data_IF_166057852538
#
_entry.id   IF_166057852538
#
_cell.length_a   1.000
_cell.length_b   1.000
_cell.length_c   1.000
_cell.angle_alpha   90.00
_cell.angle_beta   90.00
_cell.angle_gamma   90.00
#
_symmetry.space_group_name_H-M   'P 1'
#
loop_
_entity.id
_entity.type
_entity.pdbx_description
1 polymer ?
#
# COMPACT_ATOMS: atom_id res chain seq x y z
N UNK A 1 27.89 -5.03 20.73
CA UNK A 1 26.88 -4.51 20.36
C UNK A 1 25.17 -4.49 20.09
N UNK A 2 24.50 -3.89 20.31
CA UNK A 2 22.89 -4.38 19.94
C UNK A 2 22.39 -3.71 18.75
N UNK A 3 21.27 -4.98 17.83
CA UNK A 3 21.12 -4.39 16.65
C UNK A 3 20.07 -2.71 17.04
N UNK A 4 20.76 -1.80 15.81
CA UNK A 4 19.93 -0.40 15.76
C UNK A 4 19.20 -0.38 15.25
N UNK A 5 17.95 0.62 15.60
CA UNK A 5 16.99 1.11 14.63
C UNK A 5 17.57 2.25 14.09
N UNK A 6 17.86 3.01 12.68
CA UNK A 6 18.77 3.79 12.14
C UNK A 6 17.89 4.17 11.64
N UNK A 7 17.52 5.43 11.39
CA UNK A 7 17.08 6.82 10.35
C UNK A 7 17.89 7.53 9.63
N UNK A 8 18.00 7.33 8.62
CA UNK A 8 19.19 7.72 7.61
C UNK A 8 18.51 8.47 6.24
N UNK A 9 19.31 9.52 6.18
CA UNK A 9 18.51 9.89 5.02
C UNK A 9 20.28 10.23 3.53
N UNK A 10 19.45 10.40 2.47
CA UNK A 10 20.48 10.73 1.23
C UNK A 10 20.49 11.51 0.73
N UNK A 11 21.66 12.52 0.46
CA UNK A 11 21.63 13.56 -0.15
C UNK A 11 22.90 13.74 -1.23
N UNK A 12 22.50 13.71 -2.83
CA UNK A 12 23.69 13.74 -3.73
C UNK A 12 24.47 12.86 -3.58
N UNK A 13 23.90 11.27 -3.18
CA UNK A 13 24.94 10.65 -3.01
C UNK A 13 25.82 10.33 -2.05
N UNK A 14 25.40 11.11 -0.88
CA UNK A 14 26.11 10.75 0.14
C UNK A 14 24.74 10.24 1.15
N UNK A 15 25.29 9.29 1.98
CA UNK A 15 23.81 8.82 3.26
C UNK A 15 24.51 8.97 4.53
N UNK A 16 23.70 9.94 5.30
CA UNK A 16 23.62 10.38 6.24
C UNK A 16 22.94 9.60 7.55
N UNK A 17 23.25 9.37 9.07
CA UNK A 17 22.46 8.51 9.61
C UNK A 17 22.19 9.97 10.81
N UNK A 18 20.57 10.43 10.36
CA UNK A 18 19.39 11.11 11.24
C UNK A 18 19.32 11.15 12.54
N UNK A 19 19.07 9.75 12.67
CA UNK A 19 19.11 8.93 14.08
C UNK A 19 19.32 7.59 14.34
N UNK A 20 20.04 7.48 15.46
CA UNK A 20 20.71 6.05 15.65
C UNK A 20 20.16 5.51 17.18
N UNK A 21 19.33 4.40 17.34
CA UNK A 21 19.19 4.33 18.84
C UNK A 21 18.72 2.59 18.75
N UNK A 22 19.31 1.86 20.05
CA UNK A 22 18.94 0.87 20.04
C UNK A 22 18.00 0.01 19.78
N UNK A 23 18.01 -0.87 18.55
CA UNK A 23 16.82 -1.55 18.93
C UNK A 23 15.39 -2.31 19.89
N UNK A 24 14.85 -1.67 20.76
CA UNK A 24 14.56 -2.40 22.35
C UNK A 24 13.24 -3.42 21.79
N UNK A 25 13.20 -3.65 21.14
CA UNK A 25 11.83 -4.70 20.42
C UNK A 25 12.63 -5.90 20.26
N UNK A 26 13.68 -6.23 19.74
CA UNK A 26 14.25 -8.18 19.40
C UNK A 26 14.07 -8.69 20.48
N UNK A 27 13.07 -9.00 21.05
CA UNK A 27 12.75 -10.51 22.40
C UNK A 27 12.77 -11.77 21.34
N UNK A 28 13.88 -12.56 20.94
CA UNK A 28 13.54 -13.82 20.55
C UNK A 28 12.74 -14.28 19.91
N UNK A 29 12.62 -15.08 19.31
CA UNK A 29 12.35 -16.40 18.41
C UNK A 29 10.66 -16.26 18.51
N UNK A 30 9.63 -15.88 17.47
CA UNK A 30 8.38 -17.02 17.60
C UNK A 30 8.39 -17.95 17.95
N UNK A 31 7.97 -18.13 18.81
CA UNK A 31 7.26 -19.13 20.06
C UNK A 31 6.81 -20.17 18.48
N UNK A 32 7.14 -21.27 17.95
CA UNK A 32 5.85 -21.79 17.26
C UNK A 32 4.94 -22.32 18.01
N UNK A 33 3.72 -21.32 17.96
CA UNK A 33 2.64 -21.66 18.46
C UNK A 33 2.66 -22.97 19.24
N UNK A 34 1.86 -23.35 20.63
CA UNK A 34 1.66 -24.30 21.20
C UNK A 34 -0.10 -24.48 20.94
N UNK A 35 -0.48 -25.31 20.64
CA UNK A 35 -2.24 -25.18 20.17
C UNK A 35 -2.62 -25.14 21.80
N UNK A 36 -3.03 -24.02 21.72
CA UNK A 36 -3.83 -23.21 23.36
C UNK A 36 -4.92 -23.78 22.90
N UNK A 37 -4.92 -24.71 24.21
CA UNK A 37 -6.41 -24.94 24.46
C UNK A 37 -7.32 -24.39 25.01
N UNK A 38 -8.55 -24.29 24.39
CA UNK A 38 -9.10 -23.47 24.82
C UNK A 38 -10.42 -23.14 24.00
N UNK A 39 -11.23 -23.06 24.17
CA UNK A 39 -12.60 -22.22 23.34
C UNK A 39 -12.56 -21.30 22.42
N UNK A 40 -12.55 -21.19 21.16
CA UNK A 40 -12.21 -20.22 20.23
C UNK A 40 -13.49 -19.65 20.25
N UNK A 41 -13.40 -18.66 21.14
CA UNK A 41 -14.56 -17.42 21.38
C UNK A 41 -14.65 -16.36 19.98
N UNK A 42 -13.66 -16.15 18.84
CA UNK A 42 -13.72 -15.50 17.65
C UNK A 42 -12.58 -15.91 17.11
N UNK A 43 -12.12 -15.52 16.07
CA UNK A 43 -11.12 -15.03 14.80
C UNK A 43 -11.37 -14.11 14.30
N UNK A 44 -9.84 -12.92 13.99
CA UNK A 44 -10.34 -12.06 13.34
C UNK A 44 -8.79 -12.50 12.16
N UNK A 45 -8.25 -11.25 11.54
CA UNK A 45 -7.85 -11.25 10.62
C UNK A 45 -5.67 -11.18 11.64
N UNK A 46 -5.14 -11.93 11.38
CA UNK A 46 -3.58 -11.61 11.68
C UNK A 46 -2.80 -10.11 11.88
N UNK A 47 -2.94 -9.05 11.94
CA UNK A 47 -2.32 -7.61 11.84
C UNK A 47 -0.51 -7.95 12.17
N UNK A 48 -0.61 -9.20 13.25
CA UNK A 48 1.02 -9.19 13.63
C UNK A 48 1.25 -10.53 14.06
N UNK A 49 1.95 -11.69 14.02
CA UNK A 49 2.67 -12.81 14.48
C UNK A 49 3.08 -12.64 16.00
N UNK A 50 2.51 -13.35 16.70
CA UNK A 50 2.77 -13.94 17.82
C UNK A 50 1.27 -14.32 18.66
N UNK A 51 1.77 -15.01 20.03
CA UNK A 51 0.79 -15.61 21.11
C UNK A 51 0.85 -14.68 22.38
N UNK A 52 -0.08 -14.37 22.95
CA UNK A 52 -0.23 -13.03 24.04
C UNK A 52 -1.70 -13.29 24.61
N UNK A 53 -1.74 -13.87 26.08
CA UNK A 53 -2.28 -13.49 26.80
C UNK A 53 -2.37 -12.37 27.69
N UNK A 54 -3.88 -12.14 28.16
CA UNK A 54 -3.63 -10.79 29.51
C UNK A 54 -5.18 -10.28 29.31
N UNK A 55 -5.46 -9.76 30.53
CA UNK A 55 -6.78 -8.65 30.42
C UNK A 55 -7.14 -7.97 29.53
N UNK A 56 -8.33 -8.25 28.96
CA UNK A 56 -9.02 -7.30 28.32
C UNK A 56 -9.04 -5.64 28.73
N UNK A 57 -9.13 -5.02 27.82
CA UNK A 57 -9.30 -3.68 28.18
C UNK A 57 -9.96 -3.10 27.07
N UNK A 58 -11.49 -2.65 27.12
CA UNK A 58 -12.54 -1.92 25.99
C UNK A 58 -11.83 -0.75 26.00
N UNK A 59 -11.70 0.19 25.17
CA UNK A 59 -11.01 1.54 24.73
C UNK A 59 -12.15 2.13 24.17
N UNK A 60 -12.76 3.38 24.24
CA UNK A 60 -13.62 3.99 23.39
C UNK A 60 -13.85 5.29 23.56
N UNK A 61 -13.12 6.10 24.50
CA UNK A 61 -13.10 7.00 25.19
C UNK A 61 -11.29 7.35 25.36
N UNK A 62 -11.32 8.97 25.31
CA UNK A 62 -9.79 9.85 25.34
C UNK A 62 -9.80 9.16 27.10
N UNK A 63 -10.76 9.12 27.71
CA UNK A 63 -10.71 8.68 29.15
C UNK A 63 -10.30 6.99 29.26
N UNK A 64 -10.43 6.16 28.73
CA UNK A 64 -9.99 5.29 28.98
C UNK A 64 -8.56 4.70 28.18
N UNK A 65 -8.15 5.72 27.24
CA UNK A 65 -6.55 5.82 26.83
C UNK A 65 -6.16 6.42 28.03
N UNK A 66 -6.36 7.56 28.74
CA UNK A 66 -5.38 8.05 29.88
C UNK A 66 -5.55 7.06 30.96
N UNK A 67 -6.12 5.91 31.33
CA UNK A 67 -6.60 5.44 32.33
C UNK A 67 -6.28 3.60 32.06
N UNK A 68 -5.48 3.69 30.58
CA UNK A 68 -5.14 2.56 30.20
C UNK A 68 -3.94 1.73 31.25
N UNK A 69 -4.03 0.65 31.62
CA UNK A 69 -2.93 0.34 32.55
C UNK A 69 -1.56 -0.07 32.04
N UNK A 70 -0.45 -0.02 32.78
CA UNK A 70 0.72 -0.29 31.97
C UNK A 70 0.51 -1.38 31.62
N UNK A 71 0.51 -2.26 32.04
CA UNK A 71 1.30 -3.86 31.35
C UNK A 71 0.06 -5.04 31.57
N UNK A 72 0.12 -5.99 30.67
CA UNK A 72 -0.95 -7.08 31.19
C UNK A 72 -1.75 -7.47 30.23
N UNK A 73 -2.51 -6.23 29.82
CA UNK A 73 -3.79 -5.98 29.14
C UNK A 73 -3.98 -5.84 27.94
N UNK A 74 -4.78 -6.71 27.20
CA UNK A 74 -5.47 -6.67 25.87
C UNK A 74 -5.92 -5.33 25.16
N UNK A 75 -5.43 -4.47 24.64
CA UNK A 75 -6.13 -3.76 24.18
C UNK A 75 -7.52 -4.06 23.07
N UNK A 76 -8.61 -3.52 23.50
CA UNK A 76 -10.44 -3.83 22.37
C UNK A 76 -10.78 -2.88 22.08
N UNK A 77 -10.56 -2.57 21.00
CA UNK A 77 -11.22 -0.99 20.94
C UNK A 77 -11.85 -1.10 19.02
N UNK A 78 -12.79 -0.65 18.78
CA UNK A 78 -13.43 -0.52 17.51
C UNK A 78 -12.56 -0.32 16.82
N UNK A 79 -11.47 0.73 16.68
CA UNK A 79 -10.50 1.12 15.36
C UNK A 79 -9.25 1.87 16.13
N UNK A 80 -8.31 1.91 15.69
CA UNK A 80 -7.15 2.69 16.17
C UNK A 80 -6.84 3.83 16.06
N UNK A 81 -6.31 4.90 16.59
CA UNK A 81 -6.08 6.21 16.23
C UNK A 81 -4.71 6.53 16.33
N UNK A 82 -4.24 7.39 16.31
CA UNK A 82 -2.90 8.39 16.60
C UNK A 82 -2.97 8.24 18.22
N UNK A 83 -3.92 8.80 18.95
CA UNK A 83 -3.88 9.16 20.13
C UNK A 83 -3.54 7.49 21.04
N UNK A 84 -3.69 6.56 20.46
CA UNK A 84 -3.96 5.07 20.93
C UNK A 84 -2.69 4.78 21.36
N UNK A 85 -1.38 5.33 20.46
CA UNK A 85 0.13 5.02 20.01
C UNK A 85 0.77 4.62 21.16
N UNK A 86 1.17 4.99 22.26
CA UNK A 86 1.37 5.20 23.89
C UNK A 86 0.58 3.84 24.56
N UNK A 87 -0.55 3.69 24.28
CA UNK A 87 -1.20 2.82 24.98
C UNK A 87 -1.41 1.12 24.33
N UNK A 88 -1.28 1.55 23.03
CA UNK A 88 -0.60 0.11 22.02
C UNK A 88 0.53 -0.03 22.22
N UNK A 89 1.59 0.59 22.37
CA UNK A 89 2.79 0.15 23.51
C UNK A 89 3.27 -0.67 24.43
N UNK A 90 2.29 -0.07 25.30
CA UNK A 90 1.72 -1.05 26.68
C UNK A 90 1.15 -2.53 26.75
N UNK A 91 0.15 -2.37 25.71
CA UNK A 91 -0.70 -3.51 25.50
C UNK A 91 0.40 -4.92 25.23
N UNK A 92 -0.35 -5.83 25.38
CA UNK A 92 0.29 -7.04 25.22
C UNK A 92 -0.37 -7.79 23.87
N UNK A 93 -1.21 -7.58 23.68
CA UNK A 93 -1.86 -7.79 22.20
C UNK A 93 -2.96 -6.70 21.91
N UNK A 94 -3.28 -6.70 20.76
CA UNK A 94 -4.37 -5.84 20.34
C UNK A 94 -5.58 -6.39 19.47
N UNK A 95 -6.36 -5.81 19.74
CA UNK A 95 -7.67 -6.74 18.81
C UNK A 95 -8.29 -5.46 18.48
N UNK A 96 -9.09 -5.16 17.27
CA UNK A 96 -9.62 -4.31 16.54
C UNK A 96 -11.36 -4.64 16.13
N UNK A 97 -12.02 -4.39 16.51
CA UNK A 97 -13.64 -5.38 15.58
C UNK A 97 -13.83 -4.21 13.86
N UNK A 98 -13.18 -2.75 13.94
CA UNK A 98 -12.80 -2.62 12.59
C UNK A 98 -11.38 -2.23 12.34
N UNK A 99 -10.69 -2.31 11.09
CA UNK A 99 -9.30 -2.41 10.62
C UNK A 99 -8.93 -3.88 9.70
N UNK A 100 -10.13 -4.20 9.22
CA UNK A 100 -9.93 -4.71 8.64
C UNK A 100 -9.30 -4.62 7.45
N UNK A 101 -8.61 -5.21 6.31
CA UNK A 101 -8.32 -4.76 4.91
C UNK A 101 -9.29 -3.93 4.49
N UNK A 102 -9.66 -2.71 4.21
CA UNK A 102 -10.61 -2.32 3.00
C UNK A 102 -10.46 -2.71 1.59
N UNK A 103 -10.92 -3.83 0.89
CA UNK A 103 -10.76 -4.39 -0.11
C UNK A 103 -11.23 -4.01 -1.21
N UNK A 104 -10.34 -3.95 -2.23
CA UNK A 104 -11.28 -3.82 -3.72
C UNK A 104 -11.24 -5.37 -4.24
N UNK A 105 -11.99 -5.92 -5.14
CA UNK A 105 -12.59 -7.47 -5.81
C UNK A 105 -11.27 -7.79 -6.38
N UNK A 106 -11.27 -8.65 -6.14
CA UNK A 106 -10.01 -9.52 -6.36
C UNK A 106 -9.38 -9.18 -8.26
N UNK A 107 -10.22 -9.03 -9.13
CA UNK A 107 -10.28 -8.99 -10.43
C UNK A 107 -10.06 -7.07 -10.40
N UNK A 108 -10.55 -6.33 -10.09
CA UNK A 108 -9.85 -5.13 -9.78
C UNK A 108 -8.42 -4.92 -10.04
N UNK A 109 -7.76 -4.03 -11.18
CA UNK A 109 -6.68 -3.83 -11.44
C UNK A 109 -6.13 -2.56 -10.81
N UNK A 110 -4.80 -2.80 -10.19
CA UNK A 110 -4.20 -1.87 -9.39
C UNK A 110 -2.78 -1.43 -10.24
N UNK A 111 -2.34 -0.18 -10.06
CA UNK A 111 -0.89 0.36 -10.48
C UNK A 111 0.04 -0.14 -9.96
N UNK A 112 0.99 -0.96 -10.52
CA UNK A 112 2.28 -1.28 -10.18
C UNK A 112 3.46 -1.01 -10.68
N UNK A 113 4.83 -0.96 -10.14
CA UNK A 113 5.82 -0.75 -11.10
C UNK A 113 5.91 -1.96 -12.04
N UNK A 114 5.12 -2.76 -11.85
CA UNK A 114 5.08 -3.92 -13.10
C UNK A 114 4.32 -4.28 -14.02
N UNK A 115 3.56 -2.92 -14.22
CA UNK A 115 2.34 -2.18 -14.58
C UNK A 115 0.80 -2.50 -13.90
N UNK A 116 -0.42 -2.40 -14.77
CA UNK A 116 -1.54 -2.93 -14.13
C UNK A 116 -1.94 -4.38 -13.92
N UNK A 117 -1.98 -5.20 -12.87
CA UNK A 117 -2.27 -6.17 -12.40
C UNK A 117 -3.46 -6.28 -12.00
N UNK A 118 -4.21 -7.44 -11.62
CA UNK A 118 -5.25 -7.64 -10.89
C UNK A 118 -4.89 -7.95 -9.18
N UNK A 119 -5.62 -7.41 -8.24
CA UNK A 119 -5.87 -7.46 -7.09
C UNK A 119 -5.41 -8.90 -6.47
N UNK A 120 -5.85 -9.95 -7.41
CA UNK A 120 -5.70 -11.27 -7.06
C UNK A 120 -4.42 -11.82 -7.45
N UNK A 121 -4.40 -10.80 -8.54
CA UNK A 121 -2.85 -11.72 -9.04
C UNK A 121 -1.56 -11.08 -7.94
N UNK A 122 -1.44 -9.53 -7.84
CA UNK A 122 -0.39 -8.90 -6.63
C UNK A 122 -0.34 -9.85 -5.31
N UNK A 123 -1.58 -9.88 -5.24
CA UNK A 123 -1.76 -10.94 -3.58
C UNK A 123 -0.94 -12.66 -4.12
N UNK A 124 -1.14 -12.94 -4.85
CA UNK A 124 -0.61 -14.29 -5.24
C UNK A 124 0.76 -14.28 -4.94
N UNK A 125 1.18 -12.87 -6.05
CA UNK A 125 2.54 -13.37 -6.49
C UNK A 125 3.50 -12.24 -4.95
N UNK A 126 2.99 -11.55 -4.56
CA UNK A 126 3.25 -11.23 -2.89
C UNK A 126 3.78 -12.15 -1.96
N UNK A 127 3.01 -13.38 -2.09
CA UNK A 127 2.94 -14.38 -1.38
C UNK A 127 4.01 -15.49 -1.78
N UNK A 128 4.20 -15.30 -3.20
CA UNK A 128 5.40 -16.08 -3.48
C UNK A 128 6.82 -15.33 -3.52
N UNK A 129 6.62 -14.33 -2.71
CA UNK A 129 7.95 -13.59 -2.20
C UNK A 129 8.40 -12.54 -3.53
N UNK A 130 7.81 -12.20 -4.38
CA UNK A 130 7.28 -10.77 -5.23
C UNK A 130 7.51 -9.47 -4.63
N UNK A 131 8.40 -8.84 -4.83
CA UNK A 131 8.20 -7.49 -3.92
C UNK A 131 7.80 -6.17 -5.33
N UNK A 132 6.61 -5.91 -4.85
CA UNK A 132 5.68 -4.80 -5.58
C UNK A 132 6.05 -3.46 -4.83
N UNK A 133 6.00 -2.37 -5.67
CA UNK A 133 5.94 -1.12 -5.16
C UNK A 133 4.21 -0.70 -5.67
N UNK A 134 3.41 -0.27 -5.26
CA UNK A 134 2.10 0.38 -5.65
C UNK A 134 1.94 1.48 -5.81
N UNK A 135 1.01 2.59 -6.47
CA UNK A 135 0.79 3.80 -6.25
C UNK A 135 0.20 4.18 -4.73
N UNK A 136 0.28 4.89 -4.25
CA UNK A 136 0.49 5.43 -2.57
C UNK A 136 0.21 7.07 -2.18
N UNK A 137 -0.86 7.47 -1.54
CA UNK A 137 -0.96 8.93 -1.31
C UNK A 137 -0.29 9.17 -0.41
N UNK A 138 1.25 10.07 -0.27
CA UNK A 138 1.44 10.77 1.02
C UNK A 138 0.50 11.76 1.49
N UNK A 139 -0.38 11.26 2.69
CA UNK A 139 -1.15 12.01 3.37
C UNK A 139 -0.38 13.39 4.14
N UNK A 140 1.02 12.83 4.72
CA UNK A 140 1.41 13.60 5.34
C UNK A 140 2.52 15.37 4.18
N UNK A 141 2.73 14.61 3.47
CA UNK A 141 3.71 15.73 2.33
C UNK A 141 2.49 16.16 1.21
N UNK A 142 1.41 15.78 1.24
CA UNK A 142 0.54 15.79 0.26
C UNK A 142 0.92 15.33 -1.30
N UNK A 143 1.53 14.15 -1.48
CA UNK A 143 2.17 13.74 -2.58
C UNK A 143 2.08 12.19 -3.09
N UNK A 144 1.46 12.39 -4.48
CA UNK A 144 1.85 10.61 -5.06
C UNK A 144 3.00 9.92 -4.86
N UNK A 145 3.09 8.68 -4.57
CA UNK A 145 4.60 7.99 -4.10
C UNK A 145 4.44 6.67 -4.25
N UNK A 146 5.37 6.28 -4.89
CA UNK A 146 5.87 4.68 -4.78
C UNK A 146 6.01 4.23 -3.19
N UNK A 147 5.04 3.02 -3.31
CA UNK A 147 5.17 2.41 -1.75
C UNK A 147 5.80 0.77 -1.88
N UNK A 148 6.47 0.36 -1.33
CA UNK A 148 6.46 -1.17 -1.07
C UNK A 148 5.30 -1.63 -0.72
N UNK A 149 4.87 -2.54 -1.47
CA UNK A 149 3.93 -3.92 -0.44
C UNK A 149 4.11 -4.60 0.67
N UNK A 150 4.34 -4.28 2.21
CA UNK A 150 4.81 -4.94 2.59
C UNK A 150 4.19 -6.42 3.13
N UNK A 151 2.27 -6.08 2.68
CA UNK A 151 1.73 -7.68 3.70
C UNK A 151 0.52 -7.11 2.29
N UNK A 152 0.08 -8.52 1.61
CA UNK A 152 -1.20 -8.56 1.22
C UNK A 152 -2.52 -9.96 1.31
N UNK A 153 -3.46 -9.96 1.68
CA UNK A 153 -4.55 -10.55 2.23
C UNK A 153 -5.61 -11.00 1.16
N UNK A 154 -6.61 -11.92 1.70
CA UNK A 154 -7.88 -11.49 1.12
C UNK A 154 -8.86 -12.26 1.92
N UNK A 155 -9.99 -11.72 2.04
CA UNK A 155 -11.33 -12.15 2.80
C UNK A 155 -12.33 -12.07 1.49
N UNK A 156 -12.88 -13.00 2.47
CA UNK A 156 -14.77 -12.63 1.70
C UNK A 156 -15.31 -11.80 2.72
N UNK A 157 -16.17 -10.99 1.24
CA UNK A 157 -17.06 -9.89 1.83
C UNK A 157 -17.90 -9.46 0.95
N UNK A 158 -19.30 -9.25 1.26
CA UNK A 158 -19.64 -8.48 0.24
C UNK A 158 -19.02 -7.17 -0.57
N UNK A 159 -19.27 -6.99 -1.80
CA UNK A 159 -18.54 -6.05 -2.67
C UNK A 159 -20.16 -5.24 -2.89
N UNK A 160 -19.56 -4.05 -3.23
CA UNK A 160 -20.40 -3.10 -3.81
C UNK A 160 -19.81 -2.72 -4.92
N UNK A 161 -20.48 -2.17 -6.47
CA UNK A 161 -19.88 -1.73 -7.47
C UNK A 161 -20.21 -0.20 -7.90
N UNK A 162 -18.90 0.38 -7.77
CA UNK A 162 -19.40 1.55 -7.79
C UNK A 162 -18.43 2.36 -9.02
N UNK A 163 -19.94 2.99 -9.86
CA UNK A 163 -19.09 3.86 -11.51
C UNK A 163 -18.72 5.02 -10.90
N UNK A 164 -17.39 5.20 -11.71
CA UNK A 164 -16.61 6.46 -11.60
C UNK A 164 -16.61 7.28 -12.89
N UNK A 165 -17.21 8.07 -12.56
CA UNK A 165 -17.23 9.09 -14.06
C UNK A 165 -16.60 10.79 -13.53
N UNK A 166 -15.87 11.29 -14.47
CA UNK A 166 -15.67 12.72 -14.33
C UNK A 166 -16.59 13.40 -14.43
N UNK A 167 -17.52 12.95 -15.41
CA UNK A 167 -18.84 14.25 -16.45
C UNK A 167 -20.30 13.70 -15.91
N UNK A 168 -20.23 12.52 -15.20
CA UNK A 168 -21.55 11.37 -15.03
C UNK A 168 -22.44 10.69 -16.37
N UNK A 169 -21.34 10.53 -17.32
CA UNK A 169 -21.75 10.32 -18.63
C UNK A 169 -21.70 8.84 -18.54
N UNK A 170 -20.44 8.40 -18.33
CA UNK A 170 -19.94 7.25 -18.19
C UNK A 170 -20.20 6.36 -17.01
N UNK A 171 -21.06 4.84 -17.88
CA UNK A 171 -21.18 3.64 -16.81
C UNK A 171 -20.76 2.54 -17.50
N UNK A 172 -19.85 2.17 -17.93
CA UNK A 172 -18.33 1.29 -17.98
C UNK A 172 -17.81 1.37 -17.21
N UNK A 173 -17.72 2.54 -16.47
CA UNK A 173 -16.02 2.24 -15.42
C UNK A 173 -16.61 2.37 -14.06
N UNK A 174 -16.15 0.91 -13.59
CA UNK A 174 -16.67 1.10 -12.21
C UNK A 174 -15.21 0.55 -11.71
N UNK A 175 -15.50 0.21 -10.11
CA UNK A 175 -14.53 -0.33 -9.08
C UNK A 175 -15.86 -1.07 -8.38
N UNK A 176 -15.03 -2.39 -8.32
CA UNK A 176 -15.43 -3.02 -7.06
C UNK A 176 -15.13 -3.48 -5.89
N UNK A 177 -15.54 -2.86 -4.76
CA UNK A 177 -14.68 -2.65 -3.62
C UNK A 177 -15.76 -3.08 -1.93
N UNK A 178 -15.56 -3.62 -0.78
CA UNK A 178 -16.27 -3.16 0.33
C UNK A 178 -16.67 -1.90 0.61
N UNK A 179 -18.22 -1.70 0.69
CA UNK A 179 -18.67 -0.56 1.23
C UNK A 179 -18.06 0.50 2.61
N UNK A 180 -17.07 -0.28 3.22
CA UNK A 180 -15.97 0.03 4.34
C UNK A 180 -15.09 0.72 3.48
N UNK A 181 -14.69 0.82 2.49
CA UNK A 181 -13.30 1.20 1.45
C UNK A 181 -13.58 2.27 1.67
N UNK A 182 -12.21 2.76 2.58
CA UNK A 182 -12.27 4.48 2.58
C UNK A 182 -11.35 4.87 1.28
N UNK A 183 -12.09 6.00 0.64
CA UNK A 183 -11.48 7.21 -0.47
C UNK A 183 -11.53 8.45 0.14
N UNK A 184 -10.26 9.28 -0.54
CA UNK A 184 -10.20 10.33 -0.59
C UNK A 184 -11.29 11.50 -0.65
N UNK A 185 -11.77 12.23 0.30
CA UNK A 185 -13.12 13.03 0.09
C UNK A 185 -12.24 14.53 0.55
N UNK A 186 -13.18 15.75 0.41
CA UNK A 186 -12.71 16.69 0.90
C UNK A 186 -14.04 17.17 1.75
N UNK A 187 -13.57 17.22 2.95
CA UNK A 187 -14.66 18.31 4.27
C UNK A 187 -14.10 19.20 4.69
N UNK A 188 -14.74 20.17 4.50
CA UNK A 188 -14.21 21.20 5.81
C UNK A 188 -12.93 22.20 5.24
N UNK A 189 -12.90 21.91 4.03
CA UNK A 189 -11.41 22.04 3.21
C UNK A 189 -10.00 21.07 3.74
N UNK A 190 -10.66 20.32 4.35
CA UNK A 190 -9.77 19.77 4.32
C UNK A 190 -9.82 18.11 3.55
N UNK A 191 -8.38 17.61 3.08
CA UNK A 191 -8.44 16.24 2.78
C UNK A 191 -8.39 15.68 3.37
N UNK A 192 -9.51 14.57 3.65
CA UNK A 192 -9.69 13.26 4.84
C UNK A 192 -10.18 11.80 3.99
N UNK A 193 -10.27 10.97 4.83
CA UNK A 193 -10.45 9.41 4.18
C UNK A 193 -11.71 9.36 4.66
N UNK A 194 -12.69 8.96 4.22
CA UNK A 194 -13.98 8.79 4.41
C UNK A 194 -14.63 7.29 4.01
N UNK A 195 -15.24 6.66 4.52
CA UNK A 195 -16.26 4.94 3.67
C UNK A 195 -16.81 5.96 2.29
N UNK A 196 -16.68 4.92 1.37
CA UNK A 196 -17.15 4.87 0.03
C UNK A 196 -18.95 5.22 0.02
N UNK A 197 -19.49 4.39 1.31
CA UNK A 197 -20.97 4.37 1.36
C UNK A 197 -21.41 5.47 1.75
N UNK A 198 -20.57 6.16 2.72
CA UNK A 198 -21.18 7.41 3.39
C UNK A 198 -20.46 8.37 2.01
N UNK A 199 -19.81 8.73 1.56
CA UNK A 199 -19.61 9.37 0.37
C UNK A 199 -20.96 9.08 -0.39
N UNK A 200 -20.96 8.19 -0.47
CA UNK A 200 -22.16 8.07 -1.62
C UNK A 200 -23.55 8.55 -0.97
N UNK A 201 -23.77 8.37 -0.14
CA UNK A 201 -25.25 8.55 1.04
C UNK A 201 -25.13 10.08 0.94
N UNK A 202 -23.91 11.11 0.82
CA UNK A 202 -24.01 12.00 1.05
C UNK A 202 -23.50 12.60 -0.21
N UNK A 203 -23.46 12.10 -1.50
CA UNK A 203 -23.24 12.72 -2.58
C UNK A 203 -22.11 13.29 -2.71
N UNK A 204 -21.27 13.35 -1.89
CA UNK A 204 -20.02 13.52 -2.02
C UNK A 204 -19.03 13.34 -3.54
N UNK A 205 -18.17 14.28 -3.97
CA UNK A 205 -17.13 14.08 -4.97
C UNK A 205 -15.66 13.15 -4.57
N UNK A 206 -15.36 12.62 -5.44
CA UNK A 206 -14.25 11.91 -4.85
C UNK A 206 -12.80 11.97 -5.25
N UNK A 207 -11.80 12.75 -4.28
CA UNK A 207 -10.87 12.86 -5.09
C UNK A 207 -9.92 11.96 -6.01
N UNK A 208 -9.20 12.30 -7.02
CA UNK A 208 -8.54 11.75 -7.77
C UNK A 208 -7.43 12.22 -7.86
N UNK A 209 -6.45 11.03 -8.13
CA UNK A 209 -5.15 12.00 -8.37
C UNK A 209 -4.69 12.48 -9.79
N UNK A 210 -4.25 13.28 -10.18
CA UNK A 210 -4.14 14.10 -11.67
C UNK A 210 -2.46 13.66 -12.55
N UNK A 211 -1.54 13.41 -11.86
CA UNK A 211 -0.14 12.80 -12.14
C UNK A 211 0.11 11.87 -11.28
N UNK A 212 0.45 10.71 -12.05
CA UNK A 212 1.73 9.75 -11.62
C UNK A 212 3.16 9.87 -11.17
N UNK A 213 3.39 9.68 -10.29
CA UNK A 213 4.26 10.14 -9.56
C UNK A 213 5.32 9.33 -10.71
N UNK A 214 6.76 10.10 -10.97
CA UNK A 214 7.67 9.25 -11.99
C UNK A 214 8.33 8.43 -11.41
N UNK A 215 8.89 7.00 -12.12
CA UNK A 215 9.54 5.78 -11.56
C UNK A 215 10.93 6.70 -11.79
N UNK A 216 11.67 6.37 -10.63
CA UNK A 216 12.71 6.27 -11.00
C UNK A 216 13.84 5.21 -11.66
N UNK A 217 13.53 6.08 -13.17
CA UNK A 217 13.84 4.85 -14.13
C UNK A 217 15.05 5.19 -15.01
N UNK A 218 16.31 4.46 -14.61
CA UNK A 218 17.54 4.53 -15.59
C UNK A 218 17.03 4.65 -17.13
N UNK A 219 16.87 5.20 -17.52
CA UNK A 219 16.32 5.19 -19.47
C UNK A 219 17.48 4.96 -20.15
N UNK A 220 18.02 4.36 -20.52
CA UNK A 220 18.28 3.64 -21.63
C UNK A 220 17.58 3.96 -22.94
N UNK A 221 17.61 5.04 -23.24
CA UNK A 221 17.22 5.59 -24.85
C UNK A 221 17.22 4.47 -25.96
N UNK A 222 18.43 4.55 -26.05
CA UNK A 222 18.48 2.99 -27.42
C UNK A 222 17.75 2.04 -26.88
N UNK A 223 17.03 1.64 -26.32
CA UNK A 223 16.32 0.21 -25.66
C UNK A 223 15.22 0.90 -26.02
N UNK A 224 14.65 1.97 -25.53
CA UNK A 224 13.34 2.30 -26.09
C UNK A 224 13.28 2.60 -27.61
N UNK A 225 14.18 3.25 -28.39
CA UNK A 225 13.79 3.22 -29.99
C UNK A 225 14.03 1.86 -30.35
N UNK A 226 15.08 0.74 -29.63
CA UNK A 226 15.33 -0.67 -30.57
C UNK A 226 13.73 -1.14 -30.04
N UNK A 227 13.03 -0.93 -28.91
CA UNK A 227 11.79 -1.43 -28.39
C UNK A 227 10.57 -0.94 -29.69
N UNK A 228 11.18 0.51 -29.78
CA UNK A 228 9.83 1.23 -30.57
C UNK A 228 9.67 0.86 -32.26
N UNK A 229 10.77 0.38 -32.39
CA UNK A 229 11.38 -0.47 -33.85
C UNK A 229 10.59 -1.32 -34.17
N UNK A 230 10.88 -2.44 -32.74
CA UNK A 230 10.21 -3.71 -32.82
C UNK A 230 8.74 -3.72 -32.45
N UNK A 231 8.60 -2.89 -32.16
CA UNK A 231 6.64 -3.05 -31.80
C UNK A 231 5.94 -2.35 -33.08
N UNK A 232 6.45 -1.85 -33.66
CA UNK A 232 5.79 -0.93 -34.95
C UNK A 232 6.12 -1.80 -36.69
N UNK A 233 6.81 -3.41 -36.37
CA UNK A 233 7.45 -3.60 -37.19
C UNK A 233 8.21 -3.20 -38.29
N UNK A 234 8.91 -2.24 -37.73
CA UNK A 234 10.28 -1.17 -38.25
C UNK A 234 11.40 -1.83 -38.13
N UNK A 235 12.04 -1.69 -39.16
CA UNK A 235 13.49 -1.68 -39.57
C UNK A 235 14.62 -0.63 -39.14
N UNK A 236 15.61 -1.23 -38.80
CA UNK A 236 17.16 -0.46 -38.20
C UNK A 236 17.58 -0.47 -39.41
N UNK A 237 17.92 0.29 -39.98
CA UNK A 237 18.84 0.97 -40.73
C UNK A 237 19.97 1.26 -40.68
N UNK A 238 21.51 0.97 -40.31
CA UNK A 238 22.35 1.47 -39.88
C UNK A 238 22.72 2.25 -41.16
N UNK A 239 23.42 3.32 -41.51
CA UNK A 239 24.12 3.90 -42.45
C UNK A 239 25.58 3.88 -42.49
N UNK A 240 26.40 2.97 -42.88
CA UNK A 240 27.57 3.08 -43.40
C UNK A 240 28.63 4.33 -43.95
N UNK A 241 29.39 4.80 -43.05
CA UNK A 241 30.16 5.30 -43.91
C UNK A 241 31.27 4.97 -44.78
N UNK A 242 31.86 5.77 -45.02
CA UNK A 242 32.26 4.96 -47.04
C UNK A 242 33.80 4.62 -46.17
N UNK A 243 33.94 4.80 -44.69
CA UNK A 243 35.21 4.18 -44.02
C UNK A 243 35.09 2.91 -43.26
N UNK A 244 33.70 2.39 -43.47
CA UNK A 244 33.11 1.24 -42.88
C UNK A 244 32.55 1.39 -41.97
N UNK A 245 32.68 2.32 -41.01
CA UNK A 245 32.42 2.66 -39.01
C UNK A 245 31.43 2.72 -39.59
N UNK A 246 29.99 2.26 -38.98
CA UNK A 246 28.56 2.85 -39.16
C UNK A 246 28.86 4.59 -37.74
N UNK A 247 28.03 5.68 -38.30
CA UNK A 247 27.73 6.90 -37.78
C UNK A 247 26.72 6.97 -37.25
N UNK A 248 25.64 6.70 -37.87
CA UNK A 248 23.84 7.14 -37.87
C UNK A 248 23.21 5.78 -38.37
N UNK A 249 22.29 5.25 -36.97
CA UNK A 249 21.20 4.37 -37.58
C UNK A 249 20.17 5.42 -37.63
N UNK A 250 19.53 4.56 -38.88
CA UNK A 250 17.97 5.66 -39.11
C UNK A 250 17.11 4.17 -39.01
N UNK A 251 15.77 4.33 -37.83
CA UNK A 251 14.80 3.72 -37.95
C UNK A 251 13.37 3.79 -39.10
N UNK A 252 13.11 3.27 -40.25
CA UNK A 252 12.02 3.30 -40.92
C UNK A 252 10.60 2.70 -40.18
N UNK A 253 9.90 3.38 -40.00
CA UNK A 253 8.39 2.69 -39.24
C UNK A 253 8.07 2.61 -41.10
N UNK A 254 7.30 0.89 -40.95
CA UNK A 254 6.55 1.05 -42.38
C UNK A 254 4.66 0.35 -41.78
N UNK A 255 4.22 1.82 -41.88
CA UNK A 255 2.76 1.72 -41.79
C UNK A 255 1.86 0.38 -42.46
N UNK A 256 1.24 -1.11 -42.62
CA UNK A 256 0.75 -1.62 -43.18
C UNK A 256 -0.59 -0.74 -43.12
#
# INVERSE_FOLDING_TARGET
GKAQDIEFAIEKSRVYIVQSRPVTTLKKEGVKGEELKGEKLTSGLAASPGVASGIVKVVKTEEDIHNFPEKGHVLVTEMTNPSMVPIMKKAVAIVTDEGGMTCFAGDTKVLTNKGFISMEEATRRIKEGEEFLIFSYDYKNKEPKWKKVVNAGKRKSEIIRVAVSQKGVMSHNYIDLTSDHKMFTFENRDLIKKEINEILDDKEMLCLVDKLPEFENNHNEKLAYLTGALLSDGCIRVIKHHTGNPRKGVIVFTQK
#
